data_IF_706166072143
#
_entry.id   IF_706166072143
#
_cell.length_a   1.000
_cell.length_b   1.000
_cell.length_c   1.000
_cell.angle_alpha   90.00
_cell.angle_beta   90.00
_cell.angle_gamma   90.00
#
_symmetry.space_group_name_H-M   'P 1'
#
loop_
_entity.id
_entity.type
_entity.pdbx_description
1 polymer ?
#
# COMPACT_ATOMS: atom_id res chain seq x y z
N UNK A 1 -8.72 21.97 -6.96
CA UNK A 1 -10.01 22.77 -6.46
C UNK A 1 -10.92 22.38 -5.88
N UNK A 2 -10.84 21.44 -4.51
CA UNK A 2 -11.90 20.83 -4.20
C UNK A 2 -13.17 21.08 -4.41
N UNK A 3 -14.19 20.60 -4.38
CA UNK A 3 -15.52 21.16 -4.50
C UNK A 3 -15.89 21.57 -2.73
N UNK A 4 -16.62 22.48 -2.73
CA UNK A 4 -17.19 22.42 -1.42
C UNK A 4 -18.27 21.73 -0.67
N UNK A 5 -18.26 20.37 -1.19
CA UNK A 5 -18.59 19.06 -1.00
C UNK A 5 -18.06 18.09 -0.69
N UNK A 6 -16.05 18.67 -1.33
CA UNK A 6 -15.57 17.19 -0.68
C UNK A 6 -14.99 16.72 0.73
N UNK A 7 -15.11 17.92 2.18
CA UNK A 7 -15.14 17.71 3.38
C UNK A 7 -16.11 16.92 3.70
N UNK A 8 -17.17 17.01 2.97
CA UNK A 8 -18.61 15.70 3.35
C UNK A 8 -18.20 14.00 2.71
N UNK A 9 -17.72 14.67 1.66
CA UNK A 9 -17.18 13.15 1.05
C UNK A 9 -16.50 12.46 1.79
N UNK A 10 -15.28 13.32 2.33
CA UNK A 10 -14.24 12.62 2.89
C UNK A 10 -14.70 12.32 4.50
N UNK A 11 -15.75 13.07 5.13
CA UNK A 11 -16.32 12.31 6.91
C UNK A 11 -17.00 10.87 6.17
N UNK A 12 -18.15 11.04 5.20
CA UNK A 12 -18.74 10.03 4.55
C UNK A 12 -17.66 8.69 4.54
N UNK A 13 -16.56 8.52 3.65
CA UNK A 13 -15.80 7.58 3.92
C UNK A 13 -15.03 7.07 5.34
N UNK A 14 -14.52 7.87 5.57
CA UNK A 14 -13.86 8.08 7.08
C UNK A 14 -14.90 6.94 8.07
N UNK A 15 -15.85 8.18 8.28
CA UNK A 15 -17.27 7.00 8.89
C UNK A 15 -17.43 5.51 8.03
N UNK A 16 -17.44 5.48 6.78
CA UNK A 16 -16.93 4.16 6.52
C UNK A 16 -16.93 3.26 6.90
N UNK A 17 -15.21 3.18 6.52
CA UNK A 17 -14.27 2.54 7.00
C UNK A 17 -14.39 2.48 8.51
N UNK A 18 -14.43 3.46 9.59
CA UNK A 18 -14.31 3.08 11.04
C UNK A 18 -15.43 2.63 11.27
N UNK A 19 -16.62 1.79 10.79
CA UNK A 19 -17.49 1.34 10.71
C UNK A 19 -16.81 0.10 10.17
N UNK A 20 -16.37 -0.54 9.17
CA UNK A 20 -15.55 -1.99 9.00
C UNK A 20 -14.58 -2.23 10.32
N UNK A 21 -14.03 -1.17 10.35
CA UNK A 21 -12.73 -1.50 11.04
C UNK A 21 -13.38 -2.37 12.90
N UNK A 22 -14.79 -1.78 12.69
CA UNK A 22 -15.05 -2.22 14.23
C UNK A 22 -15.84 -3.52 14.41
N UNK A 23 -16.16 -4.09 13.19
CA UNK A 23 -17.01 -5.61 13.06
C UNK A 23 -16.20 -6.49 13.20
N UNK A 24 -16.04 -7.33 14.62
CA UNK A 24 -15.61 -8.87 14.88
C UNK A 24 -14.43 -9.17 14.29
N UNK A 25 -14.25 -10.45 13.83
CA UNK A 25 -13.21 -10.76 13.66
C UNK A 25 -13.00 -10.33 12.07
N UNK A 26 -11.44 -9.76 12.31
CA UNK A 26 -11.66 -9.15 11.04
C UNK A 26 -11.66 -10.16 9.30
N UNK A 27 -12.68 -9.41 8.63
CA UNK A 27 -13.15 -9.77 7.34
C UNK A 27 -12.42 -9.06 6.28
N UNK A 28 -12.39 -10.01 5.17
CA UNK A 28 -11.38 -8.92 3.91
C UNK A 28 -13.08 -8.24 3.44
N UNK A 29 -13.33 -6.75 3.22
CA UNK A 29 -14.53 -6.81 2.54
C UNK A 29 -14.83 -6.57 1.09
N UNK A 30 -15.88 -6.60 0.48
CA UNK A 30 -15.36 -6.08 -0.71
C UNK A 30 -16.37 -4.76 -0.59
N UNK A 31 -15.67 -3.72 -0.90
CA UNK A 31 -15.86 -2.26 -0.55
C UNK A 31 -16.89 -1.88 -1.62
N UNK A 32 -16.97 -2.31 -2.69
CA UNK A 32 -18.03 -1.93 -4.42
C UNK A 32 -19.43 -1.70 -3.58
N UNK A 33 -19.86 -2.58 -3.31
CA UNK A 33 -21.77 -2.56 -2.74
C UNK A 33 -21.88 -1.21 -1.42
N UNK A 34 -20.63 -1.03 -0.79
CA UNK A 34 -20.55 -0.25 0.39
C UNK A 34 -20.26 1.45 0.04
N UNK A 35 -19.29 1.54 -1.26
CA UNK A 35 -19.96 2.69 -1.93
C UNK A 35 -20.06 2.94 -2.71
N UNK A 36 -20.98 1.84 -3.91
CA UNK A 36 -22.44 2.20 -4.31
C UNK A 36 -23.41 3.65 -3.50
N UNK A 37 -23.33 2.79 -2.37
CA UNK A 37 -24.82 3.64 -0.91
C UNK A 37 -24.07 4.89 -1.18
N UNK A 38 -22.58 5.49 -1.28
CA UNK A 38 -22.44 6.50 -1.38
C UNK A 38 -22.35 7.50 -2.86
N UNK A 39 -22.54 6.30 -3.70
CA UNK A 39 -22.67 7.39 -5.25
C UNK A 39 -21.32 7.18 -5.70
N UNK A 40 -20.43 6.31 -5.37
CA UNK A 40 -18.79 6.62 -5.52
C UNK A 40 -18.76 6.53 -6.52
N UNK A 41 -19.34 5.78 -7.73
CA UNK A 41 -19.33 6.07 -9.27
C UNK A 41 -18.80 7.23 -10.27
N UNK A 42 -19.52 7.89 -8.98
CA UNK A 42 -19.39 9.80 -10.02
C UNK A 42 -18.34 10.27 -9.40
N UNK A 43 -18.27 10.29 -8.19
CA UNK A 43 -17.21 10.77 -7.63
C UNK A 43 -15.67 10.29 -8.52
N UNK A 44 -15.25 8.57 -8.43
CA UNK A 44 -14.21 7.86 -8.93
C UNK A 44 -14.44 8.46 -10.66
N UNK A 45 -15.16 8.74 -11.52
CA UNK A 45 -15.32 9.54 -12.24
C UNK A 45 -14.48 11.08 -12.63
N UNK A 46 -15.22 11.61 -11.54
CA UNK A 46 -14.72 13.34 -11.88
C UNK A 46 -13.67 12.97 -10.81
N UNK A 47 -13.20 12.95 -10.19
CA UNK A 47 -11.73 12.74 -8.83
C UNK A 47 -11.01 11.73 -8.52
N UNK A 48 -10.50 11.00 -9.81
CA UNK A 48 -10.26 9.44 -9.90
C UNK A 48 -8.97 9.32 -8.89
N UNK A 49 -7.83 10.45 -8.65
CA UNK A 49 -6.74 10.52 -7.81
C UNK A 49 -7.19 10.62 -6.13
N UNK A 50 -8.11 11.96 -6.01
CA UNK A 50 -8.18 11.90 -4.75
C UNK A 50 -9.31 10.83 -4.30
N UNK A 51 -9.94 10.12 -4.82
CA UNK A 51 -11.30 9.53 -4.39
C UNK A 51 -9.98 7.97 -4.32
N UNK A 52 -9.01 8.09 -5.07
CA UNK A 52 -8.34 6.78 -5.05
C UNK A 52 -7.64 7.10 -3.53
N UNK A 53 -6.51 8.27 -3.16
CA UNK A 53 -6.06 8.60 -2.54
C UNK A 53 -7.48 9.00 -0.61
N UNK A 54 -7.86 8.79 -1.15
CA UNK A 54 -9.25 9.09 -0.26
C UNK A 54 -9.47 7.99 0.64
N UNK A 55 -9.84 6.68 -0.28
CA UNK A 55 -9.86 5.13 0.16
C UNK A 55 -8.69 4.63 1.09
N UNK A 56 -7.38 4.50 0.30
CA UNK A 56 -6.07 4.29 1.01
C UNK A 56 -5.64 5.47 2.20
N UNK A 57 -6.43 6.28 2.60
CA UNK A 57 -5.81 6.79 3.98
C UNK A 57 -7.04 6.78 4.61
N UNK A 58 -8.62 6.73 4.37
CA UNK A 58 -9.55 5.90 5.51
C UNK A 58 -8.51 4.53 5.89
N UNK A 59 -8.88 3.97 4.69
CA UNK A 59 -7.72 2.21 5.30
C UNK A 59 -6.59 2.04 5.92
N UNK A 60 -5.83 3.06 5.94
CA UNK A 60 -4.01 2.75 7.05
C UNK A 60 -4.99 4.20 7.95
N UNK A 61 -5.95 4.98 8.30
CA UNK A 61 -6.57 5.53 9.89
C UNK A 61 -7.28 4.48 10.25
N UNK A 62 -8.37 3.75 9.64
CA UNK A 62 -8.66 2.98 10.41
C UNK A 62 -8.87 1.63 10.70
N UNK A 63 -7.69 1.04 9.91
CA UNK A 63 -7.10 -0.48 9.43
C UNK A 63 -8.23 -1.21 9.15
N UNK A 64 -9.19 -1.14 8.52
CA UNK A 64 -10.29 -1.40 7.76
C UNK A 64 -9.38 -2.84 6.72
N UNK A 65 -9.90 -3.96 6.69
CA UNK A 65 -9.41 -4.84 5.67
C UNK A 65 -10.49 -4.57 3.60
N UNK A 66 -9.89 -4.24 3.15
CA UNK A 66 -10.67 -4.21 2.05
C UNK A 66 -9.79 -4.79 0.77
N UNK A 67 -10.89 -4.75 -0.51
CA UNK A 67 -10.44 -4.81 -1.89
C UNK A 67 -9.89 -4.26 -2.68
N UNK A 68 -9.56 -2.53 -1.95
CA UNK A 68 -9.27 -1.38 -2.62
C UNK A 68 -8.38 -1.55 -3.51
N UNK A 69 -6.88 -2.44 -3.39
CA UNK A 69 -5.87 -2.70 -4.18
C UNK A 69 -5.96 -3.57 -5.46
N UNK A 70 -7.08 -4.65 -5.17
CA UNK A 70 -7.82 -5.38 -6.14
C UNK A 70 -8.51 -4.38 -6.85
N UNK A 71 -9.33 -3.33 -6.95
CA UNK A 71 -9.79 -2.84 -7.56
C UNK A 71 -8.91 -1.76 -8.55
N UNK A 72 -7.89 -0.95 -7.72
CA UNK A 72 -7.11 -0.06 -8.66
C UNK A 72 -6.33 -0.83 -9.03
N UNK A 73 -5.72 -1.71 -8.99
CA UNK A 73 -4.99 -2.88 -10.31
C UNK A 73 -6.07 -3.22 -11.47
N UNK A 74 -7.21 -4.14 -11.00
CA UNK A 74 -8.25 -4.32 -11.91
C UNK A 74 -8.63 -3.17 -13.17
N UNK A 75 -8.73 -1.88 -12.40
CA UNK A 75 -9.30 -0.47 -13.40
C UNK A 75 -8.26 -0.53 -14.67
N UNK A 76 -6.87 -0.66 -14.21
CA UNK A 76 -5.59 -0.78 -15.21
C UNK A 76 -5.60 -2.00 -16.19
N UNK A 77 -6.31 -2.84 -15.22
CA UNK A 77 -5.64 -4.20 -16.57
C UNK A 77 -7.31 -4.49 -17.08
N UNK A 78 -8.28 -3.71 -17.04
CA UNK A 78 -9.75 -4.30 -17.27
C UNK A 78 -9.94 -3.99 -18.50
N UNK A 79 -8.98 -3.34 -19.57
CA UNK A 79 -9.27 -3.71 -21.16
C UNK A 79 -8.75 -5.03 -21.84
N UNK A 80 -8.29 -5.44 -21.33
CA UNK A 80 -7.00 -6.66 -20.99
C UNK A 80 -8.53 -8.16 -20.90
N UNK A 81 -9.08 -7.84 -20.22
CA UNK A 81 -9.96 -8.70 -19.68
C UNK A 81 -11.52 -9.42 -20.43
N UNK A 82 -11.59 -10.15 -21.16
CA UNK A 82 -12.32 -10.96 -21.85
C UNK A 82 -13.90 -11.39 -20.82
N UNK A 83 -13.51 -10.88 -19.34
CA UNK A 83 -14.90 -10.61 -18.81
C UNK A 83 -14.28 -9.82 -16.61
N UNK A 84 -15.01 -9.75 -15.83
CA UNK A 84 -15.00 -9.68 -14.71
C UNK A 84 -14.24 -10.74 -14.07
N UNK A 85 -12.72 -9.73 -13.50
CA UNK A 85 -11.86 -10.48 -12.28
C UNK A 85 -12.67 -9.80 -11.03
N UNK A 86 -12.17 -10.57 -9.81
CA UNK A 86 -12.31 -10.18 -8.27
C UNK A 86 -10.90 -9.69 -7.72
N UNK A 87 -9.91 -10.44 -8.30
CA UNK A 87 -8.41 -10.12 -7.56
C UNK A 87 -7.22 -10.08 -8.88
N UNK A 88 -6.55 -9.70 -8.24
CA UNK A 88 -4.94 -9.86 -8.72
C UNK A 88 -4.69 -10.38 -7.91
N UNK A 89 -3.33 -11.13 -8.80
CA UNK A 89 -2.58 -12.40 -8.20
C UNK A 89 -1.22 -11.12 -7.83
N UNK A 90 -0.89 -10.72 -6.25
CA UNK A 90 0.68 -10.10 -6.07
C UNK A 90 1.65 -11.27 -6.32
N UNK A 91 2.61 -10.38 -6.23
CA UNK A 91 4.21 -11.06 -6.36
C UNK A 91 4.04 -11.79 -4.76
N UNK A 92 5.11 -12.90 -4.91
CA UNK A 92 5.54 -13.72 -3.42
C UNK A 92 6.64 -11.88 -2.94
N UNK A 93 6.59 -12.70 -1.64
CA UNK A 93 7.24 -11.98 -0.63
C UNK A 93 9.22 -11.48 -1.04
N UNK A 94 9.38 -12.46 -2.01
CA UNK A 94 11.11 -12.54 -1.96
C UNK A 94 10.66 -13.11 -3.36
N UNK A 95 11.13 -12.43 -4.47
CA UNK A 95 11.22 -10.67 -4.75
C UNK A 95 9.86 -10.23 -4.54
N UNK A 96 9.67 -9.04 -3.70
CA UNK A 96 8.60 -8.34 -3.69
C UNK A 96 7.44 -8.15 -5.34
N UNK A 97 8.56 -7.58 -5.95
CA UNK A 97 8.27 -6.75 -7.16
C UNK A 97 8.26 -7.28 -8.25
N UNK A 98 8.39 -8.47 -8.55
CA UNK A 98 8.28 -9.19 -9.49
C UNK A 98 7.24 -10.67 -9.43
N UNK A 99 6.28 -10.99 -10.70
CA UNK A 99 5.23 -11.83 -10.54
C UNK A 99 5.98 -12.98 -10.05
N UNK A 100 5.61 -14.06 -9.57
CA UNK A 100 6.13 -15.40 -9.19
C UNK A 100 6.07 -16.70 -9.82
N UNK A 101 4.69 -16.39 -10.85
CA UNK A 101 4.54 -17.46 -11.65
C UNK A 101 5.10 -17.86 -13.08
N UNK A 102 5.04 -18.56 -13.55
CA UNK A 102 5.41 -19.30 -14.90
C UNK A 102 4.91 -19.03 -15.56
N UNK A 103 4.75 -19.91 -17.33
CA UNK A 103 4.17 -20.35 -18.27
C UNK A 103 3.65 -21.96 -17.89
N UNK A 104 3.60 -22.61 -16.22
CA UNK A 104 3.55 -23.54 -15.98
C UNK A 104 2.70 -23.57 -14.59
N UNK A 105 3.41 -22.97 -13.71
CA UNK A 105 3.02 -22.46 -12.31
C UNK A 105 2.67 -21.50 -12.20
N UNK A 106 1.64 -21.02 -11.36
CA UNK A 106 0.73 -20.37 -10.67
C UNK A 106 1.78 -19.82 -9.04
N UNK A 107 2.42 -19.19 -8.81
CA UNK A 107 2.88 -18.27 -7.34
C UNK A 107 2.73 -16.94 -6.81
N UNK A 108 1.81 -16.80 -6.15
CA UNK A 108 2.05 -15.62 -5.68
C UNK A 108 1.01 -15.04 -4.64
N UNK A 109 0.60 -13.97 -4.25
CA UNK A 109 0.10 -13.39 -2.99
C UNK A 109 -1.48 -12.91 -3.31
N UNK A 110 -2.60 -13.32 -2.68
CA UNK A 110 -4.20 -12.95 -2.67
C UNK A 110 -4.41 -12.14 -1.51
N UNK A 111 -5.02 -10.96 -1.63
CA UNK A 111 -5.48 -10.41 -0.11
C UNK A 111 -6.65 -10.75 0.13
N UNK A 112 -7.04 -11.69 0.98
CA UNK A 112 -7.79 -11.87 1.87
C UNK A 112 -8.29 -13.61 1.73
N UNK A 113 -9.61 -14.37 1.31
CA UNK A 113 -9.61 -15.25 0.95
C UNK A 113 -9.57 -15.86 -0.75
N UNK A 114 -9.31 -17.26 -0.92
CA UNK A 114 -8.79 -17.48 -2.18
C UNK A 114 -10.59 -17.67 -2.77
N UNK A 115 -10.80 -16.94 -3.75
CA UNK A 115 -12.40 -17.07 -4.20
C UNK A 115 -12.48 -16.21 -5.30
N UNK A 116 -13.34 -16.26 -6.45
CA UNK A 116 -13.69 -15.70 -7.67
C UNK A 116 -12.61 -16.34 -8.58
N UNK A 117 -12.20 -14.62 -9.67
CA UNK A 117 -11.51 -14.93 -10.95
C UNK A 117 -10.12 -14.37 -10.48
N UNK A 118 -9.36 -14.52 -10.72
CA UNK A 118 -8.05 -14.24 -10.43
C UNK A 118 -7.04 -13.50 -11.60
N UNK A 119 -6.77 -12.80 -11.95
CA UNK A 119 -5.79 -11.85 -12.51
C UNK A 119 -4.08 -12.66 -12.56
N UNK A 120 -3.29 -13.52 -12.99
CA UNK A 120 -2.53 -13.91 -13.05
C UNK A 120 -1.53 -13.19 -14.09
N UNK A 121 -0.64 -12.74 -13.16
CA UNK A 121 0.61 -11.95 -13.85
C UNK A 121 1.57 -13.66 -14.26
N UNK A 122 2.50 -13.30 -14.95
CA UNK A 122 3.57 -14.64 -15.94
C UNK A 122 4.59 -13.81 -16.29
N UNK A 123 5.68 -13.35 -15.94
CA UNK A 123 6.71 -12.66 -16.72
C UNK A 123 7.58 -13.71 -17.80
N UNK A 124 7.94 -13.08 -18.28
CA UNK A 124 8.51 -12.93 -19.86
C UNK A 124 9.88 -12.24 -20.09
N UNK A 125 10.69 -13.02 -21.27
CA UNK A 125 12.11 -12.35 -21.54
C UNK A 125 12.07 -10.84 -21.44
N UNK A 126 12.97 -9.99 -20.76
CA UNK A 126 13.27 -8.62 -21.14
C UNK A 126 12.54 -8.49 -20.39
N UNK A 127 12.10 -8.85 -19.29
CA UNK A 127 10.81 -7.79 -17.79
C UNK A 127 9.63 -7.57 -18.75
N UNK A 128 9.31 -8.55 -19.79
CA UNK A 128 7.60 -8.03 -20.30
C UNK A 128 6.97 -8.68 -19.37
N UNK A 129 5.70 -8.75 -19.12
CA UNK A 129 4.53 -9.27 -18.46
C UNK A 129 3.30 -9.86 -19.16
N UNK A 130 3.12 -11.13 -19.50
CA UNK A 130 1.86 -11.54 -20.18
C UNK A 130 0.83 -11.91 -18.59
N UNK A 131 -0.34 -11.63 -19.24
CA UNK A 131 -1.81 -12.00 -17.78
C UNK A 131 -2.36 -13.18 -18.26
N UNK A 132 -3.18 -13.62 -17.47
CA UNK A 132 -4.20 -15.05 -17.65
C UNK A 132 -5.20 -14.57 -16.21
N UNK A 133 -6.59 -15.13 -16.79
CA UNK A 133 -7.43 -14.97 -15.62
C UNK A 133 -8.26 -16.59 -15.66
N UNK A 134 -7.48 -17.09 -14.05
CA UNK A 134 -8.17 -18.26 -13.57
C UNK A 134 -9.40 -18.14 -12.57
N UNK A 135 -9.83 -19.23 -12.33
CA UNK A 135 -10.40 -19.57 -11.60
C UNK A 135 -10.04 -19.90 -10.05
N UNK A 136 -10.49 -19.77 -9.04
CA UNK A 136 -10.03 -19.86 -7.53
C UNK A 136 -10.21 -21.37 -6.91
N UNK A 137 -11.12 -21.87 -7.74
CA UNK A 137 -11.55 -23.45 -7.21
C UNK A 137 -10.51 -24.82 -8.15
N UNK A 138 -9.35 -24.15 -8.79
CA UNK A 138 -8.57 -24.72 -9.76
C UNK A 138 -7.05 -24.80 -9.16
N UNK A 139 -7.08 -23.63 -7.97
CA UNK A 139 -5.56 -23.63 -7.32
C UNK A 139 -6.07 -23.80 -5.52
N UNK A 140 -4.82 -24.35 -5.37
CA UNK A 140 -4.44 -24.27 -4.01
C UNK A 140 -4.35 -22.84 -2.98
N UNK A 141 -5.07 -22.66 -1.93
CA UNK A 141 -4.74 -21.62 -0.97
C UNK A 141 -3.90 -21.97 0.27
N UNK A 142 -3.34 -21.50 0.70
CA UNK A 142 -2.83 -21.48 2.24
C UNK A 142 -2.38 -19.89 2.77
N UNK A 143 -3.30 -19.86 3.77
CA UNK A 143 -3.44 -18.83 4.48
C UNK A 143 -1.75 -18.57 5.31
N UNK A 144 -0.99 -17.19 4.97
CA UNK A 144 -0.17 -16.77 5.79
C UNK A 144 -0.21 -16.70 7.17
N UNK A 145 0.59 -17.26 7.61
CA UNK A 145 0.65 -16.56 9.43
C UNK A 145 1.58 -15.28 8.99
N UNK A 146 0.81 -14.42 9.36
CA UNK A 146 1.50 -12.99 9.01
C UNK A 146 1.76 -11.90 10.57
N UNK A 147 2.56 -11.20 10.42
CA UNK A 147 3.09 -10.67 11.72
C UNK A 147 2.04 -9.75 12.53
N UNK A 148 1.20 -9.16 11.10
CA UNK A 148 -0.38 -9.06 11.55
C UNK A 148 -0.97 -9.61 11.42
N UNK A 149 -1.60 -10.22 12.61
CA UNK A 149 -2.35 -11.18 12.60
C UNK A 149 -4.17 -10.93 11.50
N UNK A 150 -3.97 -9.60 11.47
CA UNK A 150 -5.57 -9.58 11.54
C UNK A 150 -5.84 -9.81 10.61
N UNK A 151 -4.30 -9.50 9.29
CA UNK A 151 -4.69 -9.39 7.99
C UNK A 151 -4.89 -11.27 7.63
N UNK A 152 -5.70 -10.87 6.40
CA UNK A 152 -5.82 -12.49 5.58
C UNK A 152 -4.62 -12.33 4.19
N UNK A 153 -3.91 -13.36 4.22
CA UNK A 153 -3.01 -13.35 3.21
C UNK A 153 -3.13 -14.34 2.59
N UNK A 154 -3.48 -14.76 1.52
CA UNK A 154 -3.17 -16.36 1.21
C UNK A 154 -2.46 -16.76 0.14
N UNK A 155 -1.23 -17.41 -0.03
CA UNK A 155 -0.17 -17.91 -0.82
C UNK A 155 -1.19 -18.80 -1.33
N UNK A 156 -1.24 -18.20 -2.87
CA UNK A 156 -2.35 -18.80 -3.94
C UNK A 156 -0.56 -19.63 -4.92
N UNK A 157 -0.71 -21.17 -4.86
CA UNK A 157 -0.44 -22.09 -6.06
C UNK A 157 -1.10 -22.80 -6.78
N UNK A 158 -0.46 -23.25 -7.53
CA UNK A 158 -1.48 -24.18 -8.75
C UNK A 158 -0.61 -24.54 -10.29
N UNK A 159 -1.52 -25.32 -10.77
CA UNK A 159 -0.35 -25.53 -12.22
C UNK A 159 -1.28 -23.98 -13.53
N UNK A 160 -0.83 -23.79 -14.08
CA UNK A 160 -1.03 -22.53 -15.66
C UNK A 160 -1.27 -23.49 -16.83
N UNK A 161 -2.47 -23.56 -17.11
CA UNK A 161 -3.33 -23.97 -18.41
C UNK A 161 -3.62 -23.20 -19.28
N UNK A 162 -3.71 -22.00 -19.08
CA UNK A 162 -4.87 -20.52 -19.01
C UNK A 162 -3.60 -20.11 -20.71
N UNK A 163 -4.12 -20.00 -21.45
CA UNK A 163 -3.27 -18.66 -22.80
C UNK A 163 -3.23 -17.23 -22.41
N UNK A 164 -1.83 -17.15 -22.44
CA UNK A 164 -1.38 -15.73 -21.91
C UNK A 164 -2.01 -14.86 -23.11
N UNK A 165 -1.92 -13.49 -22.19
CA UNK A 165 -2.29 -12.16 -23.12
C UNK A 165 -1.25 -11.29 -22.94
N UNK A 166 0.01 -11.05 -23.82
CA UNK A 166 0.80 -9.57 -23.15
C UNK A 166 0.20 -8.33 -22.79
N UNK A 167 0.42 -8.20 -21.81
CA UNK A 167 0.63 -7.16 -20.44
C UNK A 167 1.03 -6.18 -20.18
N UNK A 168 2.31 -6.09 -21.28
CA UNK A 168 3.45 -5.67 -20.22
C UNK A 168 3.29 -4.17 -19.49
N UNK A 169 2.47 -3.42 -20.41
CA UNK A 169 2.59 -1.46 -20.74
C UNK A 169 1.08 -1.70 -19.18
N UNK A 170 0.04 -2.52 -19.35
CA UNK A 170 -1.35 -2.41 -18.32
C UNK A 170 -0.50 -3.13 -16.73
N UNK A 171 0.19 -3.81 -16.90
CA UNK A 171 1.01 -4.43 -15.75
C UNK A 171 1.74 -3.48 -15.11
N UNK A 172 2.53 -2.91 -15.59
CA UNK A 172 3.47 -2.13 -15.41
C UNK A 172 2.40 -0.66 -14.10
N UNK A 173 1.47 -0.27 -15.23
CA UNK A 173 0.59 0.86 -14.92
C UNK A 173 -0.31 0.38 -13.59
N UNK A 174 -0.93 -1.32 -13.43
CA UNK A 174 -1.32 -1.71 -12.28
C UNK A 174 -0.30 -2.08 -11.51
N UNK A 175 0.80 -2.15 -11.65
CA UNK A 175 1.95 -2.28 -10.21
C UNK A 175 2.24 -0.63 -9.84
N UNK A 176 2.44 0.54 -10.50
CA UNK A 176 2.33 1.52 -10.46
C UNK A 176 1.42 2.37 -9.51
N UNK A 177 0.49 1.86 -9.81
CA UNK A 177 -0.78 2.40 -8.91
C UNK A 177 -1.48 1.95 -8.12
N UNK A 178 -0.64 0.54 -7.73
CA UNK A 178 -0.74 0.14 -6.35
C UNK A 178 0.23 0.49 -5.44
N UNK A 179 1.49 0.72 -6.20
CA UNK A 179 2.54 1.15 -5.17
C UNK A 179 2.66 2.51 -4.58
N UNK A 180 1.39 3.57 -5.42
CA UNK A 180 0.88 4.78 -4.90
C UNK A 180 -0.34 4.18 -3.66
N UNK A 181 -1.46 3.56 -3.61
CA UNK A 181 -2.12 3.42 -2.97
C UNK A 181 -1.45 2.42 -1.76
N UNK A 182 -0.75 1.49 -1.73
CA UNK A 182 -0.21 1.72 -0.91
C UNK A 182 0.99 2.55 -0.23
N UNK A 183 1.49 3.41 -0.43
CA UNK A 183 2.37 4.44 -0.07
C UNK A 183 1.22 5.18 0.93
N UNK A 184 0.27 5.65 0.40
CA UNK A 184 -1.02 6.32 0.65
C UNK A 184 -1.25 5.95 1.99
N UNK A 185 -1.44 4.66 2.40
CA UNK A 185 -1.74 3.84 3.07
C UNK A 185 -0.40 3.53 4.60
N UNK A 186 0.44 3.86 3.77
CA UNK A 186 1.82 3.68 5.04
C UNK A 186 2.06 4.94 5.56
N UNK A 187 1.58 5.87 4.56
CA UNK A 187 1.80 7.19 4.53
C UNK A 187 0.39 7.62 6.39
N UNK A 188 -0.42 6.86 6.05
CA UNK A 188 -1.69 7.11 6.94
C UNK A 188 -1.37 6.33 8.23
N UNK A 189 -0.95 5.20 8.00
CA UNK A 189 -0.46 4.45 9.37
C UNK A 189 0.85 5.18 10.41
N UNK A 190 1.24 5.78 9.63
CA UNK A 190 2.97 6.50 10.03
C UNK A 190 2.19 7.92 10.88
N UNK A 191 1.40 8.46 10.41
CA UNK A 191 0.57 9.75 10.66
C UNK A 191 -0.15 9.31 12.02
N UNK A 192 -0.65 8.23 12.16
CA UNK A 192 -1.33 7.35 13.68
C UNK A 192 -0.34 7.18 14.28
N UNK A 193 0.84 6.59 13.80
CA UNK A 193 1.88 5.75 14.98
C UNK A 193 2.53 7.03 15.95
N UNK A 194 2.52 8.28 14.76
CA UNK A 194 3.02 9.49 15.15
C UNK A 194 2.48 10.07 16.10
N UNK A 195 0.76 10.27 15.94
CA UNK A 195 0.00 11.35 16.37
C UNK A 195 -0.06 9.90 18.33
N UNK A 196 -0.14 9.07 17.94
CA UNK A 196 -0.15 8.02 19.06
C UNK A 196 1.53 8.62 20.37
N UNK A 197 2.18 8.64 19.84
CA UNK A 197 3.94 8.33 19.97
C UNK A 197 3.52 10.09 21.12
N UNK A 198 3.24 11.17 20.49
CA UNK A 198 3.22 12.64 20.13
C UNK A 198 1.96 12.29 21.77
N UNK A 199 0.91 11.83 21.96
CA UNK A 199 0.18 11.86 22.72
C UNK A 199 0.46 11.23 24.10
N UNK A 200 1.17 10.75 23.90
CA UNK A 200 1.73 9.62 24.99
C UNK A 200 2.69 10.21 25.56
N UNK A 201 4.09 10.71 25.47
CA UNK A 201 4.64 11.49 25.43
C UNK A 201 4.50 12.98 26.04
N UNK A 202 3.50 13.48 25.77
CA UNK A 202 2.80 14.60 26.14
C UNK A 202 2.41 14.78 27.93
N UNK A 203 1.68 13.20 27.90
CA UNK A 203 0.93 13.40 28.94
C UNK A 203 2.08 12.34 30.24
N UNK A 204 2.56 11.46 29.65
CA UNK A 204 3.30 10.53 30.43
C UNK A 204 4.17 11.34 31.67
N UNK A 205 4.49 11.14 32.50
CA UNK A 205 5.58 11.83 33.63
C UNK A 205 6.71 11.19 34.17
N UNK A 206 7.88 11.61 33.77
CA UNK A 206 8.90 10.87 34.70
C UNK A 206 9.98 11.66 34.73
N UNK A 207 10.95 11.38 35.63
CA UNK A 207 12.11 12.31 36.13
C UNK A 207 11.71 14.29 36.17
N UNK A 208 10.45 13.94 37.05
CA UNK A 208 9.97 15.21 37.04
C UNK A 208 9.29 15.90 36.38
N UNK A 209 8.76 15.71 35.04
CA UNK A 209 8.47 16.21 34.15
C UNK A 209 7.65 15.30 32.94
N UNK A 210 6.92 16.07 31.91
CA UNK A 210 6.33 15.03 30.89
C UNK A 210 7.58 14.38 29.76
N UNK A 211 7.89 13.32 29.40
CA UNK A 211 8.68 13.13 28.51
C UNK A 211 9.33 13.83 27.05
N UNK A 212 8.08 14.22 26.73
CA UNK A 212 8.12 15.06 25.68
C UNK A 212 9.09 16.09 25.84
N UNK A 213 9.32 16.64 27.11
CA UNK A 213 9.99 18.01 27.71
C UNK A 213 11.37 17.85 27.76
N UNK A 214 11.72 16.47 27.20
CA UNK A 214 13.28 15.93 27.30
C UNK A 214 13.84 16.04 25.47
N UNK A 215 14.67 16.82 25.27
CA UNK A 215 15.33 16.78 24.13
C UNK A 215 15.51 15.33 23.07
N UNK A 216 15.76 14.31 23.82
CA UNK A 216 16.40 13.02 23.26
C UNK A 216 15.18 12.89 22.56
N UNK A 217 13.68 12.50 23.12
CA UNK A 217 12.09 11.99 22.72
C UNK A 217 11.85 13.22 21.71
N UNK A 218 12.05 14.28 22.09
CA UNK A 218 11.88 15.57 21.38
C UNK A 218 12.47 15.39 19.69
N UNK A 219 13.78 15.85 19.68
CA UNK A 219 14.26 15.23 18.43
C UNK A 219 13.89 14.08 17.55
N UNK A 220 14.20 13.02 18.32
CA UNK A 220 13.60 11.60 17.43
C UNK A 220 12.42 11.65 16.99
N UNK A 221 11.30 12.47 17.65
CA UNK A 221 9.79 12.78 17.12
C UNK A 221 10.03 13.36 15.79
N UNK A 222 10.56 14.70 16.24
CA UNK A 222 10.79 15.20 15.20
C UNK A 222 11.60 15.41 13.87
N UNK A 223 12.63 14.66 13.83
CA UNK A 223 12.99 13.75 13.12
C UNK A 223 12.46 13.12 12.22
N UNK A 224 11.68 11.94 12.23
CA UNK A 224 10.31 10.92 12.59
C UNK A 224 9.25 11.96 10.97
N UNK A 225 8.56 13.23 12.03
CA UNK A 225 8.16 13.64 11.63
C UNK A 225 8.24 14.31 10.48
N UNK A 226 10.02 14.66 10.47
CA UNK A 226 10.00 15.34 8.83
C UNK A 226 10.59 13.84 7.58
N UNK A 227 11.21 13.01 8.27
CA UNK A 227 11.00 11.52 7.40
C UNK A 227 9.26 11.29 6.73
N UNK A 228 8.42 11.70 7.73
CA UNK A 228 7.22 11.58 7.06
C UNK A 228 6.56 12.86 6.11
N UNK A 229 6.96 13.81 6.50
CA UNK A 229 6.64 15.05 5.23
C UNK A 229 6.81 14.66 4.41
N UNK A 230 8.47 14.53 4.19
CA UNK A 230 9.33 14.25 2.82
C UNK A 230 8.42 13.03 1.96
N UNK A 231 7.96 12.09 2.69
CA UNK A 231 7.22 11.15 1.93
C UNK A 231 6.11 11.74 1.73
N UNK A 232 4.84 12.44 2.35
CA UNK A 232 3.91 12.72 2.14
C UNK A 232 4.09 13.75 0.45
N UNK A 233 5.17 14.81 0.81
CA UNK A 233 5.38 15.61 -0.40
C UNK A 233 5.68 14.79 -1.62
N UNK A 234 6.57 13.73 -1.84
CA UNK A 234 6.55 12.99 -3.18
C UNK A 234 5.47 12.54 -3.37
N UNK A 235 4.92 11.43 -2.15
CA UNK A 235 3.33 11.12 -2.64
C UNK A 235 2.84 12.01 -3.64
N UNK A 236 2.20 13.18 -3.22
CA UNK A 236 1.42 14.14 -3.35
C UNK A 236 2.25 14.59 -4.84
N UNK A 237 3.24 14.53 -5.48
CA UNK A 237 3.89 14.58 -6.38
C UNK A 237 3.64 13.61 -7.36
N UNK A 238 3.44 12.57 -7.22
CA UNK A 238 3.65 11.39 -7.97
C UNK A 238 2.25 11.07 -8.24
N UNK A 239 1.15 11.43 -7.70
CA UNK A 239 -0.48 10.87 -7.78
C UNK A 239 -0.39 12.57 -9.06
N UNK A 240 0.03 13.40 -8.34
CA UNK A 240 -0.10 14.44 -9.73
C UNK A 240 0.45 14.58 -10.89
N UNK A 241 1.80 13.73 -11.18
CA UNK A 241 2.64 13.50 -12.49
C UNK A 241 2.60 12.18 -12.70
N UNK A 242 2.07 11.23 -11.85
CA UNK A 242 2.34 9.92 -12.42
C UNK A 242 3.49 9.54 -12.39
N UNK A 243 3.39 7.93 -13.40
CA UNK A 243 4.68 7.46 -13.64
C UNK A 243 5.27 6.23 -13.31
N UNK A 244 5.96 5.24 -13.52
CA UNK A 244 6.52 4.41 -12.61
C UNK A 244 7.78 4.41 -11.69
N UNK A 245 8.78 5.77 -12.33
CA UNK A 245 9.46 5.65 -11.63
C UNK A 245 9.09 6.37 -10.00
N UNK A 246 8.29 7.45 -10.51
CA UNK A 246 7.92 8.34 -9.07
C UNK A 246 6.48 7.55 -8.61
N UNK A 247 6.05 6.22 -8.58
CA UNK A 247 5.61 5.23 -8.09
C UNK A 247 6.32 4.30 -6.61
N UNK A 248 7.22 3.79 -7.41
CA UNK A 248 8.44 3.06 -7.12
C UNK A 248 9.06 4.08 -5.95
N UNK A 249 9.88 5.17 -6.49
CA UNK A 249 10.25 6.33 -5.18
C UNK A 249 9.19 6.86 -4.01
N UNK A 250 7.87 6.67 -4.50
CA UNK A 250 6.86 7.27 -3.49
C UNK A 250 6.81 5.92 -2.75
N UNK A 251 6.75 4.56 -3.27
CA UNK A 251 6.58 3.44 -2.43
C UNK A 251 7.82 3.45 -1.23
N UNK A 252 8.88 3.32 -1.80
CA UNK A 252 10.12 3.20 -1.07
C UNK A 252 10.46 4.35 0.20
N UNK A 253 9.68 5.83 -0.76
CA UNK A 253 9.81 6.95 1.00
C UNK A 253 9.05 6.74 1.96
N UNK A 254 7.44 6.22 1.43
CA UNK A 254 6.69 5.99 2.40
C UNK A 254 7.00 4.56 3.43
N UNK A 255 7.68 3.52 3.23
CA UNK A 255 7.95 2.56 3.52
C UNK A 255 8.85 2.72 4.21
N UNK A 256 10.09 3.39 4.41
CA UNK A 256 11.07 4.41 4.75
C UNK A 256 10.65 4.91 6.28
N UNK A 257 9.60 6.20 5.61
CA UNK A 257 9.10 6.84 6.58
C UNK A 257 8.62 5.96 7.68
N UNK A 258 7.42 4.92 7.49
CA UNK A 258 6.45 4.13 8.29
C UNK A 258 7.59 3.31 9.01
N UNK A 259 9.12 2.79 8.70
CA UNK A 259 10.14 2.50 9.31
C UNK A 259 10.48 3.56 10.23
N UNK A 260 11.17 4.76 10.42
CA UNK A 260 11.33 5.79 11.13
C UNK A 260 10.30 5.81 12.21
N UNK A 261 9.51 6.00 11.84
CA UNK A 261 8.20 6.60 12.60
C UNK A 261 7.92 5.53 13.62
N UNK A 262 7.91 4.25 13.56
CA UNK A 262 7.41 2.73 13.84
C UNK A 262 8.78 3.02 15.07
N UNK A 263 10.17 2.72 14.72
CA UNK A 263 11.14 2.66 15.66
C UNK A 263 11.00 3.52 16.35
N UNK A 264 10.95 5.12 16.37
CA UNK A 264 10.54 6.18 17.15
C UNK A 264 9.22 6.11 18.27
N UNK A 265 8.08 5.63 17.68
CA UNK A 265 7.15 5.50 18.49
C UNK A 265 7.24 4.46 19.34
N UNK A 266 7.55 2.97 19.38
CA UNK A 266 7.61 2.17 20.08
C UNK A 266 9.20 2.43 21.22
N UNK A 267 9.96 3.31 20.90
CA UNK A 267 10.69 3.69 21.66
C UNK A 267 10.12 4.36 23.03
N UNK A 268 9.80 5.60 22.55
CA UNK A 268 8.70 6.29 23.65
C UNK A 268 7.22 5.84 24.04
N UNK A 269 6.90 5.26 23.42
CA UNK A 269 5.69 4.59 24.19
C UNK A 269 6.41 3.42 25.36
N UNK A 270 7.41 2.64 25.13
CA UNK A 270 7.87 1.41 25.87
C UNK A 270 7.25 0.48 25.50
N UNK A 271 7.58 -0.68 26.37
CA UNK A 271 6.54 -1.62 26.82
C UNK A 271 5.29 -1.69 26.14
N UNK A 272 4.30 -0.62 26.53
CA UNK A 272 2.48 -0.13 26.78
C UNK A 272 2.64 -0.59 25.12
N UNK A 273 3.64 0.12 24.38
CA UNK A 273 3.22 0.32 22.81
C UNK A 273 3.58 -1.53 22.16
N UNK A 274 3.88 -2.39 22.68
CA UNK A 274 3.91 -3.85 22.34
C UNK A 274 3.01 -4.73 23.08
N UNK A 275 2.28 -4.41 23.89
CA UNK A 275 0.79 -4.64 24.32
C UNK A 275 -0.59 -4.82 23.59
N UNK A 276 -1.29 -5.82 23.63
CA UNK A 276 -2.16 -5.56 23.16
C UNK A 276 -3.13 -4.57 23.43
N UNK A 277 -3.48 -4.39 24.68
CA UNK A 277 -4.23 -2.97 25.78
C UNK A 277 -3.52 -1.96 24.89
N UNK A 278 -2.57 -1.34 23.68
CA UNK A 278 -2.36 -0.51 23.29
C UNK A 278 -2.11 -0.50 21.68
N UNK A 279 -3.18 0.62 21.23
CA UNK A 279 -3.38 0.28 19.72
C UNK A 279 -2.55 0.60 18.53
N UNK A 280 -0.96 0.68 19.33
CA UNK A 280 0.33 1.44 18.57
C UNK A 280 0.58 0.29 17.71
N UNK A 281 0.68 -0.92 18.18
CA UNK A 281 1.51 -2.51 17.91
C UNK A 281 0.88 -2.40 16.43
N UNK A 282 -1.09 -2.33 16.35
CA UNK A 282 -1.06 -2.87 15.04
C UNK A 282 -1.08 -1.88 14.07
N UNK A 283 -1.08 -0.34 14.50
CA UNK A 283 -0.25 0.21 13.01
C UNK A 283 0.77 -0.03 12.72
N UNK A 284 1.93 -0.18 13.61
CA UNK A 284 3.09 -0.93 13.49
C UNK A 284 3.09 -2.20 12.46
N UNK A 285 2.45 -3.12 12.95
CA UNK A 285 3.11 -4.68 12.50
C UNK A 285 2.39 -4.42 11.27
N UNK A 286 0.96 -3.91 10.73
CA UNK A 286 0.47 -3.54 9.51
C UNK A 286 1.00 -3.05 8.68
N UNK A 287 1.48 -1.59 8.94
CA UNK A 287 2.74 -1.04 7.70
C UNK A 287 3.86 -1.91 7.55
N UNK A 288 4.57 -2.77 8.33
CA UNK A 288 5.53 -3.76 8.00
C UNK A 288 5.52 -4.90 7.17
N UNK A 289 3.86 -5.07 7.69
CA UNK A 289 3.44 -6.32 6.51
C UNK A 289 2.81 -5.40 4.64
N UNK A 290 2.10 -4.47 4.96
CA UNK A 290 2.01 -3.64 3.90
C UNK A 290 3.42 -3.22 3.11
N UNK A 291 4.70 -3.21 3.64
CA UNK A 291 5.49 -2.57 3.18
C UNK A 291 6.18 -3.58 2.03
N UNK A 292 6.57 -4.49 2.66
CA UNK A 292 6.50 -5.91 1.17
C UNK A 292 5.85 -6.59 0.37
N UNK A 293 4.46 -5.90 0.18
CA UNK A 293 3.93 -5.46 -1.06
C UNK A 293 4.03 -4.90 -1.99
N UNK A 294 4.01 -5.25 -3.88
CA UNK A 294 4.70 -4.87 -4.57
C UNK A 294 6.28 -4.05 -4.26
N UNK A 295 7.06 -4.97 -3.72
CA UNK A 295 8.21 -4.74 -3.14
C UNK A 295 8.15 -3.41 -2.26
N UNK A 296 9.69 -4.31 -1.23
CA UNK A 296 9.95 -3.41 0.24
C UNK A 296 10.40 -2.19 -0.15
N UNK A 297 10.39 -0.95 1.22
CA UNK A 297 11.56 0.27 0.83
C UNK A 297 12.63 -0.44 0.32
N UNK A 298 13.51 -1.16 1.01
CA UNK A 298 15.16 -1.43 0.78
C UNK A 298 15.25 -2.40 -0.44
N UNK A 299 13.78 -3.19 -0.97
CA UNK A 299 14.01 -3.99 -2.81
C UNK A 299 13.70 -2.27 -3.75
N UNK A 300 12.75 -2.02 -3.44
CA UNK A 300 12.91 -0.65 -4.39
C UNK A 300 13.90 0.67 -4.28
N UNK A 301 14.54 0.46 -3.11
CA UNK A 301 15.83 1.57 -3.26
C UNK A 301 16.66 0.81 -3.89
N UNK A 302 16.96 -0.82 -3.94
CA UNK A 302 18.29 -1.23 -4.43
C UNK A 302 17.62 -1.31 -6.53
N UNK A 303 16.28 -1.63 -6.40
CA UNK A 303 16.07 -1.31 -7.80
C UNK A 303 16.23 0.05 -8.27
N UNK A 304 15.95 0.93 -7.57
CA UNK A 304 15.98 2.33 -7.99
C UNK A 304 17.43 2.82 -8.39
N UNK A 305 18.24 2.67 -7.82
CA UNK A 305 20.04 2.28 -7.31
C UNK A 305 20.32 1.43 -9.22
N UNK A 306 19.72 0.13 -9.30
CA UNK A 306 20.38 -0.70 -10.69
C UNK A 306 19.75 0.28 -11.80
N UNK A 307 18.43 0.74 -11.81
CA UNK A 307 18.09 1.37 -12.93
C UNK A 307 18.65 3.03 -13.21
N UNK A 308 19.09 3.46 -12.17
CA UNK A 308 19.90 4.50 -12.07
C UNK A 308 21.53 4.24 -12.85
N UNK A 309 22.17 3.19 -12.53
CA UNK A 309 23.59 2.76 -12.26
C UNK A 309 23.18 2.32 -14.07
N UNK A 310 22.14 1.72 -14.45
CA UNK A 310 22.07 1.08 -15.99
C UNK A 310 21.99 2.59 -16.96
N UNK A 311 21.31 3.28 -16.55
CA UNK A 311 21.05 4.48 -17.21
C UNK A 311 21.90 6.08 -17.34
N UNK A 312 22.66 5.33 -16.07
CA UNK A 312 23.71 6.65 -16.34
C UNK A 312 24.78 6.68 -16.90
N UNK A 313 25.28 7.52 -17.73
CA UNK A 313 26.17 8.25 -18.50
C UNK A 313 27.25 8.96 -17.60
N UNK A 314 28.57 8.42 -17.31
CA UNK A 314 29.56 9.23 -16.74
C UNK A 314 29.37 10.86 -16.97
N UNK A 315 28.90 12.19 -16.00
CA UNK A 315 28.63 13.11 -16.48
C UNK A 315 27.20 13.62 -16.87
N UNK A 316 26.11 13.57 -16.93
CA UNK A 316 25.21 13.75 -17.14
C UNK A 316 24.39 13.55 -15.54
N UNK A 317 23.23 14.55 -15.72
CA UNK A 317 22.08 14.78 -14.52
C UNK A 317 22.19 13.60 -14.58
N UNK A 318 21.69 12.64 -13.11
CA UNK A 318 20.16 12.13 -12.83
C UNK A 318 18.66 12.02 -12.95
N UNK A 319 18.34 11.04 -13.88
CA UNK A 319 16.79 10.88 -14.38
C UNK A 319 16.34 11.83 -13.11
N UNK A 320 14.82 12.95 -13.47
CA UNK A 320 14.28 13.49 -13.13
C UNK A 320 13.32 12.30 -12.44
N UNK A 321 13.31 12.07 -11.53
CA UNK A 321 11.95 11.32 -10.96
C UNK A 321 10.55 12.14 -10.80
N UNK A 322 10.56 13.12 -11.01
CA UNK A 322 9.76 13.69 -11.13
C UNK A 322 9.39 14.60 -12.32
N UNK A 323 8.60 14.52 -13.81
CA UNK A 323 8.63 15.46 -15.07
C UNK A 323 7.94 16.76 -14.72
N UNK A 324 8.10 18.26 -14.08
CA UNK A 324 7.40 18.98 -14.03
C UNK A 324 7.36 19.30 -15.57
N UNK A 325 5.89 18.94 -15.90
CA UNK A 325 5.70 19.75 -17.44
C UNK A 325 5.05 21.85 -16.72
N UNK A 326 5.90 22.30 -17.63
CA UNK A 326 6.08 24.18 -17.86
C UNK A 326 4.38 24.19 -18.56
#
# INVERSE_FOLDING_TARGET
>A
MTDESWPMVEEAVFRLFDELAGKGTPEHVAIGPRLADLGWSDIEAEYPVEACELLFRAQGRSLALTDCLDRVMLAELAGLLDGPADRVLLPDLTPGHLPGSDEHHISGIALGPLEGRLVVPVPGPMGSVSICVVDASGLHGERLDTFDASVCWTQVTGPLDTPLVEASTEWNQAIAAAQRALATELVALAEQALRIAVEHVSVRVQFGGPIGSFQSPRHALADASAALAGARALLGESWRYGGQLSAITTKSAAGRAHRAVSDVALQVCGAIGLTAEHDLHRYVTRGFQLDALCGSHDQLESLLGERLFETYTPGQALPAVVTWAE
#
